data_IF_259051038507
#
_entry.id   IF_259051038507
#
_cell.length_a   1.000
_cell.length_b   1.000
_cell.length_c   1.000
_cell.angle_alpha   90.00
_cell.angle_beta   90.00
_cell.angle_gamma   90.00
#
_symmetry.space_group_name_H-M   'P 1'
#
loop_
_entity.id
_entity.type
_entity.pdbx_description
1 polymer ?
#
# COMPACT_ATOMS: atom_id res chain seq x y z
N UNK A 1 -21.01 9.62 -10.50
CA UNK A 1 -20.20 9.52 -9.67
C UNK A 1 -21.01 10.18 -8.53
N UNK A 2 -20.31 9.13 -7.49
CA UNK A 2 -21.47 9.18 -6.20
C UNK A 2 -20.90 10.79 -5.75
N UNK A 3 -22.08 11.02 -5.40
CA UNK A 3 -22.63 11.87 -4.30
C UNK A 3 -23.27 11.64 -2.81
N UNK A 4 -22.01 12.37 -1.83
CA UNK A 4 -22.16 11.97 -0.62
C UNK A 4 -23.41 12.24 0.21
N UNK A 5 -23.77 11.82 0.99
CA UNK A 5 -25.25 11.99 1.78
C UNK A 5 -24.72 12.62 3.53
N UNK A 6 -24.00 13.54 3.90
CA UNK A 6 -23.64 13.49 4.76
C UNK A 6 -24.86 13.05 6.34
N UNK A 7 -26.22 13.59 6.38
CA UNK A 7 -27.45 12.73 7.32
C UNK A 7 -26.86 11.55 7.43
N UNK A 8 -26.95 10.68 5.90
CA UNK A 8 -27.24 9.56 5.89
C UNK A 8 -25.78 8.30 6.49
N UNK A 9 -24.90 9.04 6.24
CA UNK A 9 -23.77 8.51 6.22
C UNK A 9 -23.07 8.11 7.37
N UNK A 10 -22.37 6.73 7.90
CA UNK A 10 -22.13 6.22 9.35
C UNK A 10 -20.50 6.37 9.50
N UNK A 11 -20.05 6.84 8.83
CA UNK A 11 -18.49 7.44 8.51
C UNK A 11 -17.71 6.34 8.79
N UNK A 12 -17.77 5.08 8.05
CA UNK A 12 -17.23 3.97 8.11
C UNK A 12 -15.61 3.95 7.33
N UNK A 13 -16.18 4.70 6.35
CA UNK A 13 -14.87 4.72 5.16
C UNK A 13 -14.72 3.35 4.62
N UNK A 14 -15.45 2.65 4.18
CA UNK A 14 -15.68 1.39 3.31
C UNK A 14 -16.01 1.64 2.04
N UNK A 15 -16.24 3.04 1.77
CA UNK A 15 -16.32 3.24 0.82
C UNK A 15 -15.08 3.74 -0.03
N UNK A 16 -14.20 4.13 0.85
CA UNK A 16 -12.79 4.74 0.55
C UNK A 16 -12.01 3.44 0.29
N UNK A 17 -11.93 2.52 1.41
CA UNK A 17 -11.36 1.19 1.26
C UNK A 17 -11.24 0.50 -0.07
N UNK A 18 -12.71 0.15 -0.76
CA UNK A 18 -12.76 -0.48 -1.89
C UNK A 18 -13.10 0.27 -2.75
N UNK A 19 -12.37 1.54 -3.53
CA UNK A 19 -12.29 2.96 -4.21
C UNK A 19 -10.90 2.07 -5.30
N UNK A 20 -11.24 1.73 -6.57
CA UNK A 20 -10.02 0.99 -7.29
C UNK A 20 -8.67 1.74 -7.60
N UNK A 21 -9.63 3.00 -7.19
CA UNK A 21 -8.77 4.96 -8.33
C UNK A 21 -8.28 5.31 -6.85
N UNK A 22 -9.04 5.15 -5.68
CA UNK A 22 -8.33 6.14 -4.77
C UNK A 22 -9.69 7.64 -4.88
N UNK A 23 -10.37 7.84 -5.66
CA UNK A 23 -10.84 8.81 -5.82
C UNK A 23 -11.88 9.40 -4.64
N UNK A 24 -12.22 8.13 -4.04
CA UNK A 24 -13.13 8.69 -2.50
C UNK A 24 -12.15 8.80 -1.35
N UNK A 25 -11.99 9.78 -0.95
CA UNK A 25 -11.22 9.85 0.32
C UNK A 25 -11.71 10.65 1.68
N UNK A 26 -11.74 9.72 2.96
CA UNK A 26 -12.02 10.90 4.06
C UNK A 26 -11.47 11.74 4.72
N UNK A 27 -12.18 13.07 5.01
CA UNK A 27 -11.21 14.10 5.24
C UNK A 27 -11.60 14.18 6.91
N UNK A 28 -10.89 14.77 7.52
CA UNK A 28 -10.82 15.53 8.61
C UNK A 28 -10.00 16.48 8.72
N UNK A 29 -11.19 17.63 9.51
CA UNK A 29 -10.43 19.05 9.30
C UNK A 29 -10.78 19.67 11.24
N UNK A 30 -9.96 19.86 11.79
CA UNK A 30 -10.08 20.47 13.49
C UNK A 30 -11.05 21.58 12.92
N UNK A 31 -11.41 22.78 13.84
CA UNK A 31 -11.50 23.77 13.65
C UNK A 31 -11.13 24.94 12.89
N UNK A 32 -9.96 24.95 13.43
CA UNK A 32 -9.00 25.99 12.65
C UNK A 32 -8.61 25.39 11.28
N UNK A 33 -8.48 24.43 10.69
CA UNK A 33 -8.55 23.71 9.83
C UNK A 33 -10.02 24.11 8.66
N UNK A 34 -10.60 23.88 9.19
CA UNK A 34 -11.88 23.97 8.37
C UNK A 34 -12.20 25.82 8.03
N UNK A 35 -12.01 26.27 9.48
CA UNK A 35 -11.92 27.57 8.65
C UNK A 35 -11.01 28.37 7.30
N UNK A 36 -10.04 27.37 7.38
CA UNK A 36 -9.34 27.83 6.16
C UNK A 36 -9.49 27.32 4.72
N UNK A 37 -11.26 26.25 4.49
CA UNK A 37 -11.51 25.83 3.49
C UNK A 37 -12.81 26.38 3.76
N UNK A 38 -13.10 25.91 2.08
CA UNK A 38 -14.26 27.11 1.50
C UNK A 38 -15.25 26.68 2.47
N UNK A 39 -16.31 27.94 2.21
CA UNK A 39 -17.68 26.97 3.00
C UNK A 39 -18.59 26.30 2.46
N UNK A 40 -18.63 26.00 0.87
CA UNK A 40 -18.61 25.13 0.38
C UNK A 40 -18.49 23.33 0.59
N UNK A 41 -17.18 23.69 0.88
CA UNK A 41 -16.93 22.17 1.78
C UNK A 41 -17.59 21.88 2.86
N UNK A 42 -18.96 21.40 2.47
CA UNK A 42 -19.39 20.74 3.81
C UNK A 42 -18.83 19.66 4.51
N UNK A 43 -19.38 19.89 5.88
CA UNK A 43 -18.92 18.40 7.26
C UNK A 43 -19.87 18.52 8.12
N UNK A 44 -19.53 17.31 8.69
CA UNK A 44 -20.19 16.87 9.54
C UNK A 44 -19.22 16.69 11.21
N UNK A 45 -20.05 16.63 12.51
CA UNK A 45 -18.66 16.05 13.34
C UNK A 45 -18.45 14.92 13.19
N UNK A 46 -17.54 14.62 13.28
CA UNK A 46 -16.34 13.19 13.17
C UNK A 46 -16.94 12.45 14.25
N UNK A 47 -17.34 11.21 14.12
CA UNK A 47 -17.68 9.84 14.93
C UNK A 47 -16.90 8.66 15.36
N UNK A 48 -16.70 8.32 16.26
CA UNK A 48 -16.30 6.75 16.36
C UNK A 48 -14.48 7.03 16.02
N UNK A 49 -13.57 8.41 16.53
CA UNK A 49 -11.88 8.13 16.33
C UNK A 49 -11.20 7.63 17.65
N UNK A 50 -12.44 7.18 18.52
CA UNK A 50 -11.41 7.03 19.65
C UNK A 50 -11.95 7.96 21.01
N UNK A 51 -11.46 7.21 22.69
CA UNK A 51 -12.27 8.26 23.47
C UNK A 51 -11.15 9.54 23.91
N UNK A 52 -10.05 9.44 23.39
CA UNK A 52 -9.07 10.51 23.17
C UNK A 52 -8.76 11.57 21.97
N UNK A 53 -9.54 11.16 20.65
CA UNK A 53 -9.19 12.14 19.47
C UNK A 53 -9.76 13.60 19.56
N UNK A 54 -9.40 14.28 19.01
CA UNK A 54 -9.23 15.85 19.20
C UNK A 54 -10.87 15.54 18.24
N UNK A 55 -11.99 16.92 18.38
CA UNK A 55 -12.93 16.90 17.66
C UNK A 55 -12.33 17.51 16.59
N UNK A 56 -12.90 16.40 15.52
CA UNK A 56 -12.63 16.98 14.03
C UNK A 56 -14.08 16.83 13.66
N UNK A 57 -14.04 17.58 12.09
CA UNK A 57 -15.35 17.56 10.98
C UNK A 57 -14.91 16.83 10.23
N UNK A 58 -16.00 15.97 10.06
CA UNK A 58 -15.63 14.86 8.95
C UNK A 58 -16.83 15.05 7.08
N UNK A 59 -15.50 14.49 6.27
CA UNK A 59 -16.35 14.94 5.21
C UNK A 59 -15.82 13.05 4.12
N UNK A 60 -16.82 12.93 3.14
CA UNK A 60 -16.37 12.19 2.21
C UNK A 60 -16.38 12.72 0.99
N UNK A 61 -15.04 12.90 0.28
CA UNK A 61 -14.66 13.50 -0.92
C UNK A 61 -14.72 12.77 -1.76
N UNK A 62 -14.93 13.01 -2.70
CA UNK A 62 -15.59 12.79 -4.24
C UNK A 62 -14.20 13.26 -5.04
N UNK A 63 -13.34 12.70 -6.36
CA UNK A 63 -12.82 13.15 -7.35
C UNK A 63 -13.90 12.86 -8.50
N UNK A 64 -14.31 13.52 -8.98
CA UNK A 64 -15.47 13.53 -10.38
C UNK A 64 -14.46 13.01 -11.70
N UNK A 65 -13.72 13.60 -11.71
CA UNK A 65 -12.44 13.51 -12.62
C UNK A 65 -11.88 12.16 -13.09
N UNK A 66 -11.63 11.65 -11.75
CA UNK A 66 -10.67 9.83 -11.71
C UNK A 66 -11.68 8.92 -11.27
N UNK A 67 -13.00 9.11 -11.07
CA UNK A 67 -14.09 8.42 -10.63
C UNK A 67 -14.70 7.76 -12.29
N UNK A 68 -14.52 5.98 -12.13
CA UNK A 68 -14.54 5.43 -13.32
C UNK A 68 -16.18 4.94 -13.22
N UNK A 69 -17.06 5.44 -12.29
CA UNK A 69 -18.38 5.20 -12.23
C UNK A 69 -18.87 3.55 -11.95
N UNK A 70 -17.89 2.78 -11.03
CA UNK A 70 -18.09 1.38 -11.54
C UNK A 70 -19.23 1.17 -10.17
N UNK A 71 -20.09 2.00 -9.40
CA UNK A 71 -20.68 1.50 -8.14
C UNK A 71 -19.76 0.89 -7.03
N UNK A 72 -18.47 0.17 -7.22
CA UNK A 72 -18.49 -0.90 -6.24
C UNK A 72 -18.58 0.12 -4.24
N UNK A 73 -18.31 1.31 -4.77
CA UNK A 73 -18.63 1.74 -3.30
C UNK A 73 -19.94 2.15 -2.94
N UNK A 74 -21.05 1.87 -3.53
CA UNK A 74 -22.29 1.88 -3.18
C UNK A 74 -23.03 0.58 -2.72
N UNK A 75 -22.41 -0.47 -3.08
CA UNK A 75 -22.50 -1.96 -2.67
C UNK A 75 -21.68 -2.06 -1.45
N UNK A 76 -20.58 -1.61 -1.35
CA UNK A 76 -19.55 -1.49 0.14
C UNK A 76 -20.40 -0.67 1.25
N UNK A 77 -21.07 0.56 0.69
CA UNK A 77 -21.96 1.04 1.84
C UNK A 77 -23.08 0.29 2.64
N UNK A 78 -22.60 0.21 3.64
CA UNK A 78 -24.18 -0.60 4.63
C UNK A 78 -25.13 0.61 5.21
N UNK A 79 -25.10 1.88 4.42
CA UNK A 79 -25.81 2.59 4.62
C UNK A 79 -26.58 3.45 3.64
N UNK A 80 -27.81 2.81 3.44
CA UNK A 80 -28.84 3.15 2.17
C UNK A 80 -28.91 4.82 1.88
N UNK A 81 -29.03 4.95 0.52
CA UNK A 81 -28.54 6.37 0.05
C UNK A 81 -27.44 7.36 0.56
N UNK A 82 -26.21 6.73 1.52
CA UNK A 82 -25.50 7.73 1.85
C UNK A 82 -24.37 8.21 0.72
N UNK A 83 -24.26 7.20 -0.22
CA UNK A 83 -23.96 7.26 -1.20
C UNK A 83 -24.88 7.40 -2.62
N UNK A 84 -24.71 7.91 -3.63
CA UNK A 84 -25.92 8.49 -4.65
C UNK A 84 -25.59 8.35 -6.20
N UNK A 85 -25.61 7.55 -7.03
CA UNK A 85 -24.95 7.89 -7.98
C UNK A 85 -25.49 9.15 -9.26
N UNK A 86 -25.05 10.62 -9.50
CA UNK A 86 -25.38 11.27 -9.83
C UNK A 86 -24.45 11.84 -11.40
N UNK A 87 -24.79 12.12 -12.82
CA UNK A 87 -24.27 12.80 -13.23
C UNK A 87 -23.15 13.43 -12.93
N UNK A 88 -21.96 13.32 -13.72
CA UNK A 88 -20.79 13.71 -13.74
C UNK A 88 -20.63 14.98 -13.51
N UNK A 89 -21.55 15.91 -14.67
CA UNK A 89 -21.92 17.46 -14.55
C UNK A 89 -21.92 17.94 -13.16
N UNK A 90 -23.29 17.26 -12.41
CA UNK A 90 -23.70 17.80 -11.07
C UNK A 90 -22.46 17.80 -9.94
N UNK A 91 -21.06 16.83 -10.43
CA UNK A 91 -20.31 16.93 -9.27
C UNK A 91 -19.14 17.71 -9.48
N UNK A 92 -18.86 18.11 -11.11
CA UNK A 92 -17.46 18.64 -11.45
C UNK A 92 -16.98 19.70 -11.19
N UNK A 93 -17.68 20.68 -10.40
CA UNK A 93 -17.26 21.43 -8.88
C UNK A 93 -16.55 20.71 -7.68
N UNK A 94 -17.08 19.89 -7.45
CA UNK A 94 -16.30 19.23 -6.17
C UNK A 94 -14.66 18.82 -6.75
N UNK A 95 -14.53 18.82 -7.89
CA UNK A 95 -12.77 18.97 -8.09
C UNK A 95 -12.28 19.67 -7.62
N UNK A 96 -12.19 20.76 -6.84
CA UNK A 96 -11.29 21.82 -6.80
C UNK A 96 -11.57 21.31 -5.09
N UNK A 97 -12.80 20.94 -4.52
CA UNK A 97 -12.80 20.81 -3.00
C UNK A 97 -11.39 19.39 -3.10
N UNK A 98 -11.57 18.50 -3.98
CA UNK A 98 -10.70 17.51 -4.27
C UNK A 98 -9.56 17.72 -3.92
N UNK A 99 -8.78 18.48 -4.88
CA UNK A 99 -7.76 19.05 -4.96
C UNK A 99 -6.89 19.32 -4.00
N UNK A 100 -7.92 20.72 -3.63
CA UNK A 100 -7.67 21.71 -2.71
C UNK A 100 -7.09 21.26 -0.99
N UNK A 101 -8.71 20.10 -0.62
CA UNK A 101 -8.03 19.49 0.38
C UNK A 101 -8.03 18.16 0.77
N UNK A 102 -8.85 17.18 -0.23
CA UNK A 102 -8.46 15.75 -0.13
C UNK A 102 -6.71 15.23 -0.31
N UNK A 103 -6.43 16.07 -1.82
CA UNK A 103 -5.11 16.13 -2.01
C UNK A 103 -3.99 16.52 -0.96
N UNK A 104 -4.26 17.22 -0.42
CA UNK A 104 -3.66 18.16 0.49
C UNK A 104 -2.94 17.07 2.11
N UNK A 105 -1.62 16.91 1.97
CA UNK A 105 -0.95 16.34 3.16
C UNK A 105 -1.36 17.18 4.33
N UNK A 106 -1.14 18.81 4.49
CA UNK A 106 -1.09 19.28 5.68
C UNK A 106 -2.88 18.89 6.00
N UNK A 107 -3.71 18.21 5.70
CA UNK A 107 -4.74 17.66 6.23
C UNK A 107 -4.81 16.24 6.72
N UNK A 108 -3.98 15.17 6.53
CA UNK A 108 -3.42 13.64 6.53
C UNK A 108 -3.61 13.93 8.27
N UNK A 109 -4.23 12.58 9.03
CA UNK A 109 -4.23 12.52 9.92
C UNK A 109 -3.59 11.14 10.84
N UNK A 110 -2.62 10.67 10.11
CA UNK A 110 -2.17 9.28 10.14
C UNK A 110 -1.30 9.08 11.51
N UNK A 111 -0.86 10.48 11.97
CA UNK A 111 0.19 10.34 13.13
C UNK A 111 -0.96 10.28 14.31
N UNK A 112 -2.21 11.06 14.16
CA UNK A 112 -2.78 11.06 15.47
C UNK A 112 -4.26 10.40 15.29
N UNK A 113 -4.17 9.39 14.40
CA UNK A 113 -5.28 8.18 14.40
C UNK A 113 -4.48 7.04 14.14
N UNK A 114 -4.81 5.44 14.97
CA UNK A 114 -4.53 4.33 15.28
C UNK A 114 -4.78 4.03 13.42
N UNK A 115 -3.69 3.59 12.42
CA UNK A 115 -4.37 2.71 11.50
C UNK A 115 -4.76 1.35 11.62
N UNK A 116 -4.99 0.81 12.98
CA UNK A 116 -5.11 -0.49 13.15
C UNK A 116 -6.94 -1.24 12.53
N UNK A 117 -7.44 0.22 11.76
CA UNK A 117 -8.79 -0.48 11.82
C UNK A 117 -9.51 -0.10 10.08
N UNK A 118 -10.54 -0.63 9.56
CA UNK A 118 -10.65 -0.12 8.18
C UNK A 118 -10.95 1.12 8.03
N UNK A 119 -11.49 1.95 9.19
CA UNK A 119 -11.86 2.85 9.28
C UNK A 119 -10.45 4.44 8.96
N UNK A 120 -9.66 4.12 10.51
CA UNK A 120 -8.85 4.84 10.49
C UNK A 120 -7.71 4.62 9.45
N UNK A 121 -7.29 3.45 8.79
CA UNK A 121 -6.42 3.61 7.88
C UNK A 121 -6.88 4.39 6.89
N UNK A 122 -8.01 4.49 6.15
CA UNK A 122 -8.22 4.96 4.83
C UNK A 122 -7.76 6.72 5.28
N UNK A 123 -7.64 6.92 6.27
CA UNK A 123 -7.35 8.63 6.80
C UNK A 123 -5.59 8.67 6.29
N UNK A 124 -5.01 7.87 5.84
CA UNK A 124 -4.09 7.36 5.62
C UNK A 124 -3.48 7.82 4.02
N UNK A 125 -1.92 8.62 3.60
CA UNK A 125 -2.17 8.94 2.34
C UNK A 125 -2.15 7.51 1.78
N UNK A 126 -2.84 7.59 0.39
CA UNK A 126 -2.60 6.32 -0.73
C UNK A 126 -1.91 6.77 -1.30
N UNK A 127 -0.55 6.14 -1.58
CA UNK A 127 0.59 6.22 -2.50
C UNK A 127 0.63 5.37 -3.79
N UNK A 128 -0.74 4.52 -3.80
CA UNK A 128 -1.25 4.02 -5.32
C UNK A 128 -2.60 4.88 -5.42
N UNK A 129 -2.78 5.36 -6.36
CA UNK A 129 -3.77 6.06 -7.05
C UNK A 129 -3.98 6.20 -8.39
N UNK A 130 -5.29 6.52 -8.99
CA UNK A 130 -5.12 6.88 -10.24
C UNK A 130 -5.01 5.53 -11.38
N UNK A 131 -4.62 5.26 -10.89
CA UNK A 131 -4.28 3.60 -12.08
C UNK A 131 -4.82 3.66 -13.26
N UNK A 132 -4.16 3.18 -14.36
CA UNK A 132 -4.80 2.41 -16.11
C UNK A 132 -5.96 1.28 -15.68
N UNK A 133 -6.03 1.05 -14.22
CA UNK A 133 -6.92 -0.41 -14.56
C UNK A 133 -8.40 -0.27 -15.03
N UNK A 134 -8.84 -1.49 -14.71
CA UNK A 134 -10.11 -1.34 -15.22
C UNK A 134 -11.42 -0.44 -14.17
N UNK A 135 -12.52 -0.13 -14.53
CA UNK A 135 -13.44 0.40 -14.00
C UNK A 135 -13.82 -1.04 -12.96
N UNK A 136 -13.92 -0.87 -11.54
CA UNK A 136 -14.13 -2.03 -10.45
C UNK A 136 -13.21 -3.12 -10.26
N UNK A 137 -11.90 -2.59 -10.67
CA UNK A 137 -10.67 -3.69 -10.42
C UNK A 137 -10.58 -4.03 -9.37
N UNK A 138 -10.94 -5.18 -8.77
CA UNK A 138 -10.48 -5.56 -7.63
C UNK A 138 -9.13 -5.08 -6.79
N UNK A 139 -7.97 -5.68 -8.02
CA UNK A 139 -6.50 -6.12 -7.77
C UNK A 139 -5.80 -4.73 -7.09
N UNK A 140 -6.67 -3.32 -7.63
CA UNK A 140 -5.59 -2.22 -7.23
C UNK A 140 -6.04 -2.01 -5.61
N UNK A 141 -7.05 -1.96 -5.28
CA UNK A 141 -7.77 -1.67 -4.03
C UNK A 141 -6.84 -2.78 -2.99
N UNK A 142 -6.22 -3.88 -3.36
CA UNK A 142 -5.19 -4.40 -2.48
C UNK A 142 -3.82 -3.71 -2.55
N UNK A 143 -2.86 -3.37 -3.71
CA UNK A 143 -1.90 -2.66 -3.45
C UNK A 143 -2.19 -0.82 -3.14
N UNK A 144 -3.32 -0.42 -3.42
CA UNK A 144 -3.35 0.84 -2.47
C UNK A 144 -3.53 0.96 -1.00
N UNK A 145 -4.30 -0.34 -0.02
CA UNK A 145 -4.63 -0.36 1.25
C UNK A 145 -2.79 -0.89 1.43
N UNK A 146 -2.26 -1.35 0.38
CA UNK A 146 -0.63 -2.02 1.03
C UNK A 146 0.22 -0.62 1.03
N UNK A 147 -0.01 0.56 0.13
CA UNK A 147 0.96 1.70 -0.14
C UNK A 147 -0.16 2.49 1.16
N UNK A 148 -0.97 2.54 1.77
CA UNK A 148 -1.25 3.29 3.16
C UNK A 148 -0.76 2.60 3.75
N UNK A 149 -0.92 1.45 4.32
CA UNK A 149 0.29 0.51 5.25
C UNK A 149 1.58 0.91 5.38
N UNK A 150 2.34 0.55 4.38
CA UNK A 150 3.90 0.43 4.48
C UNK A 150 4.36 1.74 3.87
N UNK A 151 3.68 2.67 3.40
CA UNK A 151 4.12 4.30 2.75
C UNK A 151 5.25 4.34 2.01
N UNK A 152 6.22 5.32 2.18
CA UNK A 152 7.38 5.31 1.25
C UNK A 152 8.01 4.22 1.89
N UNK A 153 8.38 3.33 2.18
CA UNK A 153 8.85 2.27 2.72
C UNK A 153 8.63 0.90 1.64
N UNK A 154 7.64 1.47 1.05
CA UNK A 154 6.96 0.12 0.02
C UNK A 154 7.85 -0.12 -1.33
N UNK A 155 8.62 -1.08 -1.48
CA UNK A 155 9.36 -1.64 -2.21
C UNK A 155 8.59 -3.11 -2.82
N UNK A 156 8.09 -2.59 -4.53
CA UNK A 156 7.39 -3.59 -4.96
C UNK A 156 8.29 -4.24 -6.28
N UNK A 157 8.76 -5.27 -6.49
CA UNK A 157 8.88 -6.19 -7.65
C UNK A 157 7.50 -6.64 -8.41
N UNK A 158 7.11 -6.18 -9.69
CA UNK A 158 6.08 -6.82 -9.89
C UNK A 158 5.98 -7.88 -11.38
N UNK A 159 5.58 -8.83 -11.28
CA UNK A 159 5.70 -9.80 -12.22
C UNK A 159 4.78 -8.89 -13.58
N UNK A 160 5.03 -9.42 -14.81
CA UNK A 160 4.24 -8.86 -15.84
C UNK A 160 2.84 -9.31 -15.70
N UNK A 161 1.71 -8.99 -15.84
CA UNK A 161 0.10 -8.73 -16.21
C UNK A 161 -0.20 -7.48 -15.98
N UNK A 162 -1.53 -7.80 -15.81
CA UNK A 162 -2.47 -6.96 -15.26
C UNK A 162 -1.69 -5.90 -14.41
N UNK A 163 -1.41 -6.55 -13.25
CA UNK A 163 -0.72 -5.34 -12.35
C UNK A 163 0.22 -4.43 -12.43
N UNK A 164 1.52 -5.12 -13.64
CA UNK A 164 2.58 -4.42 -14.16
C UNK A 164 1.29 -3.60 -14.93
N UNK A 165 0.75 -3.51 -16.06
CA UNK A 165 0.12 -2.96 -17.14
C UNK A 165 -0.52 -1.46 -16.21
N UNK A 166 -1.14 -1.55 -15.02
CA UNK A 166 -1.86 -0.49 -14.60
C UNK A 166 -1.03 0.25 -13.44
N UNK A 167 0.38 -0.48 -13.25
CA UNK A 167 0.98 -0.01 -12.34
C UNK A 167 2.35 1.00 -13.18
N UNK A 168 2.71 0.47 -14.24
CA UNK A 168 3.56 0.97 -15.52
C UNK A 168 3.70 1.76 -16.58
N UNK A 169 1.83 1.65 -17.09
CA UNK A 169 1.53 2.33 -18.23
C UNK A 169 1.84 3.76 -18.23
N UNK A 170 3.15 4.24 -19.15
CA UNK A 170 3.13 5.46 -19.34
C UNK A 170 2.33 6.07 -20.24
N UNK A 171 1.94 7.18 -20.27
CA UNK A 171 2.42 8.20 -19.04
C UNK A 171 1.57 8.12 -17.68
N UNK A 172 0.78 7.23 -16.96
CA UNK A 172 0.66 7.11 -16.27
C UNK A 172 0.90 5.97 -15.30
N UNK A 173 1.39 6.79 -13.78
CA UNK A 173 2.53 6.55 -12.93
C UNK A 173 1.59 6.33 -11.53
N UNK A 174 0.92 5.26 -11.47
CA UNK A 174 -0.24 5.75 -10.27
C UNK A 174 0.42 5.78 -8.79
N UNK A 175 2.20 5.50 -8.54
CA UNK A 175 2.96 5.63 -7.29
C UNK A 175 3.39 6.82 -7.59
N UNK A 176 2.94 7.76 -6.14
CA UNK A 176 3.20 8.94 -5.74
C UNK A 176 4.34 9.68 -4.88
N UNK A 177 4.53 10.38 -4.38
CA UNK A 177 5.55 10.78 -3.49
C UNK A 177 4.41 11.98 -2.96
N UNK A 178 5.27 11.83 -1.04
CA UNK A 178 4.60 12.75 -0.12
C UNK A 178 5.92 14.08 -0.59
N UNK A 179 4.97 14.96 0.22
CA UNK A 179 5.49 16.70 0.39
C UNK A 179 7.11 16.34 0.75
N UNK A 180 7.61 15.63 1.19
CA UNK A 180 8.87 15.56 1.38
C UNK A 180 9.99 14.50 0.31
N UNK A 181 9.00 14.55 -0.42
CA UNK A 181 9.94 13.65 -1.70
C UNK A 181 10.19 12.11 -1.98
N UNK A 182 9.54 11.31 -0.75
CA UNK A 182 9.61 10.07 -0.35
C UNK A 182 8.58 9.51 -0.95
N UNK A 183 8.35 8.29 -1.06
CA UNK A 183 7.13 7.39 -2.00
C UNK A 183 7.52 5.59 -2.21
N UNK A 184 6.81 5.36 -2.88
CA UNK A 184 7.49 4.17 -2.78
C UNK A 184 7.95 3.77 -4.48
N UNK A 185 9.48 2.79 -3.74
CA UNK A 185 9.57 2.18 -5.09
C UNK A 185 8.91 1.01 -5.82
N UNK A 186 9.16 1.39 -7.13
CA UNK A 186 8.34 0.16 -8.10
C UNK A 186 9.23 -0.52 -9.28
N UNK A 187 9.15 -1.01 -9.68
CA UNK A 187 9.91 -2.12 -11.03
C UNK A 187 9.00 -3.17 -11.65
N UNK A 188 9.58 -3.29 -12.35
CA UNK A 188 9.15 -4.07 -13.08
C UNK A 188 9.89 -5.15 -13.62
N UNK A 189 9.59 -6.36 -13.16
CA UNK A 189 10.18 -7.93 -13.73
C UNK A 189 9.38 -8.48 -14.65
N UNK A 190 10.34 -9.59 -15.07
CA UNK A 190 9.69 -10.56 -16.08
C UNK A 190 8.53 -11.98 -15.32
N UNK A 191 8.14 -12.24 -16.19
CA UNK A 191 6.79 -13.37 -15.78
C UNK A 191 7.37 -14.07 -15.01
N UNK A 192 8.41 -14.49 -15.40
CA UNK A 192 9.30 -16.02 -14.75
C UNK A 192 9.68 -15.59 -13.32
N UNK A 193 10.22 -14.48 -13.10
CA UNK A 193 11.79 -14.21 -12.03
C UNK A 193 10.90 -13.11 -11.17
N UNK A 194 9.79 -12.74 -11.06
CA UNK A 194 9.94 -11.55 -9.97
C UNK A 194 9.69 -12.02 -8.58
N UNK A 195 9.50 -13.63 -8.17
CA UNK A 195 10.14 -13.07 -6.68
C UNK A 195 11.59 -13.25 -6.13
N UNK A 196 12.47 -13.77 -6.91
CA UNK A 196 13.96 -13.49 -7.09
C UNK A 196 14.76 -12.13 -7.41
N UNK A 197 13.80 -11.31 -8.30
CA UNK A 197 13.89 -9.82 -8.34
C UNK A 197 13.55 -9.15 -6.90
N UNK A 198 12.59 -9.26 -6.63
CA UNK A 198 12.05 -8.90 -5.06
C UNK A 198 13.24 -9.22 -4.10
N UNK A 199 13.65 -10.37 -4.37
CA UNK A 199 14.59 -10.80 -3.48
C UNK A 199 16.12 -10.24 -3.40
N UNK A 200 16.22 -9.84 -4.92
CA UNK A 200 17.91 -8.98 -5.42
C UNK A 200 17.54 -7.90 -4.30
N UNK A 201 16.16 -6.88 -4.50
CA UNK A 201 15.70 -5.63 -3.73
C UNK A 201 16.22 -6.07 -2.13
N UNK A 202 15.90 -7.14 -1.73
CA UNK A 202 15.94 -7.08 -0.15
C UNK A 202 17.46 -7.23 0.29
N UNK A 203 18.20 -8.14 -0.69
CA UNK A 203 19.46 -8.61 -0.55
C UNK A 203 20.57 -7.33 -0.69
N UNK A 204 20.61 -6.09 -1.85
CA UNK A 204 21.16 -5.48 -2.17
C UNK A 204 20.73 -4.31 -0.63
N UNK A 205 19.30 -4.19 -0.27
CA UNK A 205 19.32 -3.38 0.75
C UNK A 205 20.23 -4.12 2.52
N UNK A 206 20.00 -5.60 2.43
CA UNK A 206 20.37 -5.95 3.64
C UNK A 206 22.09 -5.65 3.77
N UNK A 207 22.82 -6.07 2.44
CA UNK A 207 24.13 -5.88 2.49
C UNK A 207 24.75 -4.71 2.48
N UNK A 208 24.27 -3.36 2.36
CA UNK A 208 24.32 -1.83 2.48
C UNK A 208 23.77 -1.22 3.88
N UNK A 209 22.81 -2.22 4.73
CA UNK A 209 22.64 -1.74 6.01
C UNK A 209 23.60 -1.87 6.53
N UNK A 210 24.15 -3.61 6.51
CA UNK A 210 24.76 -4.02 6.87
C UNK A 210 26.48 -3.21 7.93
N UNK A 211 26.93 -2.91 6.21
CA UNK A 211 27.76 -1.85 5.83
C UNK A 211 28.06 -0.68 6.62
N UNK A 212 26.62 0.09 6.25
CA UNK A 212 25.72 1.28 7.58
C UNK A 212 26.28 1.15 8.90
N UNK A 213 26.03 0.05 9.52
CA UNK A 213 25.89 -0.86 11.07
C UNK A 213 27.68 -0.60 11.29
N UNK A 214 28.45 -1.21 10.32
CA UNK A 214 29.89 -1.15 10.53
C UNK A 214 30.75 -0.07 10.69
N UNK A 215 30.00 1.26 9.75
CA UNK A 215 30.43 2.28 9.61
C UNK A 215 29.94 3.29 10.90
N UNK A 216 28.90 2.95 11.56
CA UNK A 216 28.39 3.65 12.30
C UNK A 216 28.84 2.90 13.68
N UNK A 217 29.52 2.08 13.77
CA UNK A 217 30.10 1.41 15.25
C UNK A 217 31.41 2.01 15.16
N UNK A 218 32.11 2.03 14.08
CA UNK A 218 33.97 3.14 13.99
C UNK A 218 33.22 4.14 14.63
N UNK A 219 32.46 5.06 14.05
CA UNK A 219 31.86 6.49 14.34
C UNK A 219 31.39 6.48 15.90
N UNK A 220 30.69 5.64 16.40
CA UNK A 220 30.52 5.30 18.02
C UNK A 220 31.75 5.35 18.88
N UNK A 221 32.49 4.32 18.22
CA UNK A 221 33.60 4.01 19.07
C UNK A 221 34.66 5.59 18.98
N UNK A 222 34.81 6.00 18.21
CA UNK A 222 34.67 7.29 17.94
C UNK A 222 34.81 8.40 19.30
N UNK A 223 33.67 8.13 19.68
CA UNK A 223 32.69 8.62 20.64
C UNK A 223 32.09 10.30 19.67
N UNK A 224 31.61 9.84 18.18
CA UNK A 224 30.95 11.10 17.69
C UNK A 224 29.33 10.39 17.67
N UNK A 225 28.42 11.29 18.38
CA UNK A 225 27.39 11.33 18.48
C UNK A 225 26.62 9.92 19.00
N UNK A 226 27.52 9.78 19.86
CA UNK A 226 26.86 8.07 20.61
C UNK A 226 25.99 7.74 20.91
N UNK A 227 25.40 8.78 21.42
CA UNK A 227 23.60 8.32 22.15
C UNK A 227 23.00 8.06 21.30
N UNK A 228 22.66 8.93 20.09
CA UNK A 228 22.01 9.24 18.44
C UNK A 228 22.23 7.73 17.54
N UNK A 229 23.96 7.32 17.90
CA UNK A 229 24.23 5.72 16.95
C UNK A 229 23.51 5.52 17.81
N UNK A 230 23.86 4.66 18.94
CA UNK A 230 22.97 3.83 19.56
C UNK A 230 21.83 3.53 19.52
N UNK A 231 21.16 4.27 19.69
CA UNK A 231 19.50 4.71 19.36
C UNK A 231 19.12 4.31 17.88
N UNK A 232 20.34 4.52 16.90
CA UNK A 232 19.71 3.80 15.89
C UNK A 232 20.13 2.47 15.48
N UNK A 233 21.07 1.85 16.01
CA UNK A 233 21.96 0.62 15.92
C UNK A 233 20.77 -0.66 16.91
N UNK A 234 20.03 0.26 17.81
CA UNK A 234 18.98 -0.30 18.63
C UNK A 234 17.75 -0.71 17.97
N UNK A 235 17.72 -0.32 16.59
CA UNK A 235 15.89 0.31 16.49
C UNK A 235 16.31 0.15 14.83
N UNK A 236 17.31 -0.34 14.55
CA UNK A 236 17.45 0.23 13.11
C UNK A 236 16.63 -0.95 11.81
N UNK A 237 16.40 -2.24 12.30
CA UNK A 237 15.47 -3.40 11.83
C UNK A 237 13.83 -3.41 12.53
N UNK A 238 13.60 -2.43 13.42
CA UNK A 238 12.10 -2.09 13.74
C UNK A 238 11.27 -1.10 13.02
N UNK A 239 10.62 -1.35 11.93
CA UNK A 239 10.07 -0.86 10.95
C UNK A 239 9.01 0.31 11.39
N UNK A 240 8.07 0.44 12.64
CA UNK A 240 7.23 1.04 12.91
C UNK A 240 8.27 2.74 13.30
N UNK A 241 9.55 1.93 13.76
CA UNK A 241 10.25 3.76 14.23
C UNK A 241 11.30 3.99 13.54
N UNK A 242 12.00 3.13 12.43
CA UNK A 242 13.19 3.25 11.35
C UNK A 242 13.24 4.41 10.93
N UNK A 243 12.15 4.94 10.39
CA UNK A 243 12.05 6.54 9.59
C UNK A 243 12.56 7.36 11.13
N UNK A 244 11.79 7.44 12.10
CA UNK A 244 12.21 8.85 12.93
C UNK A 244 13.71 8.66 13.48
N UNK A 245 14.32 7.49 13.77
CA UNK A 245 15.92 7.01 13.95
C UNK A 245 16.50 7.46 13.39
N UNK A 246 16.61 7.16 11.75
CA UNK A 246 16.89 7.59 10.32
C UNK A 246 17.06 8.99 10.39
N UNK A 247 15.99 9.33 10.61
CA UNK A 247 15.82 11.41 10.64
C UNK A 247 16.78 12.13 11.89
N UNK A 248 16.98 11.19 12.94
CA UNK A 248 17.45 11.41 14.26
C UNK A 248 19.06 11.68 13.58
N UNK A 249 19.00 10.42 13.42
CA UNK A 249 20.75 10.27 12.84
C UNK A 249 21.13 11.14 11.82
N UNK A 250 20.79 11.01 10.60
CA UNK A 250 20.83 12.14 9.48
C UNK A 250 21.20 13.58 10.37
N UNK A 251 20.17 14.03 10.94
CA UNK A 251 20.29 15.14 11.43
C UNK A 251 21.62 15.12 12.34
N UNK A 252 22.12 14.79 13.19
CA UNK A 252 23.49 14.45 14.29
C UNK A 252 24.34 14.45 13.71
N UNK A 253 24.73 13.55 12.30
CA UNK A 253 25.89 13.20 11.85
C UNK A 253 25.91 14.27 10.52
N UNK A 254 24.85 15.32 10.51
CA UNK A 254 25.11 16.54 9.64
C UNK A 254 25.67 17.82 9.83
N UNK A 255 26.05 17.51 11.79
CA UNK A 255 26.10 18.77 12.53
C UNK A 255 28.01 18.17 12.88
N UNK A 256 28.17 17.10 12.29
CA UNK A 256 29.41 16.57 13.04
C UNK A 256 30.48 16.87 11.78
N UNK A 257 32.06 16.77 11.75
CA UNK A 257 33.10 17.23 11.59
C UNK A 257 33.15 16.21 10.16
N UNK A 258 33.07 15.72 9.22
CA UNK A 258 33.18 14.75 8.32
C UNK A 258 34.28 14.22 8.09
N UNK A 259 34.24 12.76 8.53
CA UNK A 259 35.15 11.69 8.09
C UNK A 259 34.72 10.83 7.11
N UNK A 260 35.52 9.73 7.21
CA UNK A 260 35.27 8.30 5.36
C UNK A 260 34.04 7.86 5.99
N UNK A 261 33.42 7.97 7.27
CA UNK A 261 32.91 7.03 7.78
C UNK A 261 31.59 7.44 7.54
N UNK A 262 31.24 9.01 8.51
CA UNK A 262 30.66 9.77 8.46
C UNK A 262 30.00 10.38 6.52
N UNK A 263 30.90 10.19 5.84
CA UNK A 263 30.58 10.67 5.00
C UNK A 263 29.89 8.88 3.78
N UNK A 264 30.06 8.38 4.11
CA UNK A 264 29.97 7.03 3.47
C UNK A 264 28.23 6.68 4.40
N UNK A 265 28.49 7.01 5.59
CA UNK A 265 26.52 7.00 5.97
C UNK A 265 25.27 8.33 5.52
N UNK A 266 25.93 9.25 5.22
CA UNK A 266 25.50 10.35 4.31
C UNK A 266 25.27 9.59 3.06
N UNK A 267 26.27 9.40 2.20
CA UNK A 267 25.92 9.21 0.83
C UNK A 267 24.87 7.79 0.81
N UNK A 268 24.91 7.15 1.42
CA UNK A 268 23.70 6.20 2.04
C UNK A 268 22.71 6.23 2.60
N UNK A 269 22.25 7.55 3.31
CA UNK A 269 20.88 7.94 4.01
C UNK A 269 19.87 6.91 3.54
N UNK A 270 19.63 6.88 2.22
CA UNK A 270 18.20 6.41 1.52
C UNK A 270 18.53 4.77 2.26
N UNK A 271 19.16 4.24 2.77
CA UNK A 271 19.09 2.61 3.12
C UNK A 271 18.89 2.96 4.80
N UNK A 272 19.16 4.00 5.13
CA UNK A 272 19.25 3.65 6.60
C UNK A 272 17.66 3.69 7.26
N UNK A 273 16.55 4.19 6.56
CA UNK A 273 14.90 3.57 6.53
C UNK A 273 14.75 1.83 6.39
N UNK A 274 14.21 1.07 7.40
CA UNK A 274 13.67 0.05 6.72
C UNK A 274 12.62 -0.56 5.60
N UNK A 275 12.69 -0.75 5.11
CA UNK A 275 12.09 -1.23 3.84
C UNK A 275 11.33 -2.08 3.85
N UNK A 276 10.38 -2.06 3.39
CA UNK A 276 8.87 -3.72 3.47
C UNK A 276 9.13 -3.84 1.56
N UNK A 277 9.77 -5.14 1.51
CA UNK A 277 9.81 -5.13 0.34
C UNK A 277 8.57 -6.50 -0.33
N UNK A 278 8.21 -6.32 -1.11
CA UNK A 278 7.13 -7.46 -1.51
C UNK A 278 7.17 -7.49 -3.47
N UNK A 279 6.74 -8.86 -3.80
CA UNK A 279 6.85 -9.14 -4.44
C UNK A 279 5.07 -9.72 -5.16
N UNK A 280 5.05 -9.01 -6.16
CA UNK A 280 3.58 -8.84 -6.28
C UNK A 280 3.45 -9.07 -7.86
N UNK A 281 2.16 -10.06 -8.05
CA UNK A 281 1.62 -10.54 -9.43
C UNK A 281 0.81 -11.13 -9.51
N UNK A 282 -0.29 -12.03 -10.76
CA UNK A 282 -1.15 -12.99 -10.88
C UNK A 282 -0.89 -13.95 -10.89
N UNK A 283 -1.61 -15.02 -11.78
CA UNK A 283 -1.66 -16.33 -11.32
C UNK A 283 -0.91 -17.38 -12.16
N UNK A 284 -0.46 -16.24 -13.18
CA UNK A 284 0.86 -17.09 -14.51
C UNK A 284 1.92 -17.25 -13.87
N UNK A 285 1.95 -15.85 -13.22
CA UNK A 285 3.39 -15.71 -12.10
C UNK A 285 3.38 -16.93 -10.92
N UNK A 286 2.43 -16.60 -10.46
CA UNK A 286 2.56 -17.51 -8.92
C UNK A 286 2.19 -19.02 -8.69
N UNK A 287 0.98 -19.13 -9.54
CA UNK A 287 0.89 -20.58 -9.44
C UNK A 287 1.68 -21.49 -10.80
N UNK A 288 2.01 -20.90 -12.02
CA UNK A 288 2.77 -21.57 -12.92
C UNK A 288 4.58 -21.29 -13.32
N UNK A 289 4.55 -20.81 -14.23
CA UNK A 289 5.57 -19.74 -14.70
C UNK A 289 6.98 -19.59 -13.71
N UNK A 290 6.51 -18.97 -12.30
CA UNK A 290 7.10 -18.19 -11.54
C UNK A 290 7.31 -19.10 -10.26
N UNK A 291 6.39 -20.18 -10.00
CA UNK A 291 6.20 -21.22 -9.03
C UNK A 291 7.67 -21.40 -8.09
N UNK A 292 8.79 -21.95 -9.14
CA UNK A 292 9.70 -22.11 -8.82
C UNK A 292 10.92 -21.24 -7.62
N UNK A 293 10.21 -19.88 -8.55
CA UNK A 293 11.16 -19.22 -7.83
C UNK A 293 10.67 -18.28 -6.25
N UNK A 294 9.14 -18.48 -6.97
CA UNK A 294 8.52 -18.34 -5.16
C UNK A 294 8.84 -19.83 -3.81
N UNK A 295 9.13 -20.43 -4.38
CA UNK A 295 9.65 -21.73 -3.91
C UNK A 295 10.71 -21.34 -2.96
N UNK A 296 11.80 -21.45 -3.90
CA UNK A 296 13.30 -20.65 -3.49
C UNK A 296 13.27 -19.37 -2.61
N UNK A 297 12.83 -18.94 -3.16
CA UNK A 297 12.62 -17.32 -2.22
C UNK A 297 12.07 -17.69 -0.53
N UNK A 298 11.06 -18.26 -1.20
CA UNK A 298 10.47 -18.32 0.44
C UNK A 298 11.25 -19.52 1.30
N UNK A 299 12.10 -20.69 0.64
CA UNK A 299 13.18 -21.26 1.65
C UNK A 299 14.27 -20.48 2.32
N UNK A 300 14.15 -18.95 1.62
CA UNK A 300 15.05 -18.67 2.35
C UNK A 300 15.10 -18.06 3.28
N UNK A 301 13.87 -17.49 3.87
CA UNK A 301 13.45 -17.43 5.43
C UNK A 301 13.77 -15.79 5.98
N UNK A 302 13.78 -14.97 4.16
CA UNK A 302 13.78 -13.45 4.29
C UNK A 302 12.64 -12.64 4.63
N UNK A 303 12.91 -11.02 4.81
CA UNK A 303 12.09 -10.68 4.84
C UNK A 303 11.92 -10.17 3.63
N UNK A 304 11.34 -11.27 3.02
CA UNK A 304 10.38 -10.46 1.15
C UNK A 304 8.63 -11.11 1.06
N UNK A 305 8.05 -10.00 1.25
CA UNK A 305 7.03 -10.62 1.24
C UNK A 305 6.07 -10.77 -0.36
N UNK A 306 4.91 -11.83 -0.41
CA UNK A 306 4.16 -12.04 -1.90
C UNK A 306 2.54 -11.54 -1.81
N UNK A 307 2.40 -11.03 -2.58
CA UNK A 307 1.02 -10.13 -2.63
C UNK A 307 0.73 -10.94 -3.75
N UNK A 308 -0.28 -12.26 -4.12
CA UNK A 308 -0.58 -12.68 -5.32
C UNK A 308 -1.77 -12.32 -5.26
N UNK A 309 -2.04 -11.75 -6.36
CA UNK A 309 -3.49 -11.21 -6.83
C UNK A 309 -4.13 -12.57 -7.52
N UNK A 310 -5.12 -13.39 -7.20
CA UNK A 310 -5.60 -14.45 -7.59
C UNK A 310 -6.96 -13.91 -8.40
N UNK A 311 -6.99 -14.04 -9.86
CA UNK A 311 -8.18 -13.98 -10.80
C UNK A 311 -8.50 -15.15 -11.26
N UNK A 312 -7.78 -16.22 -10.91
CA UNK A 312 -8.14 -17.62 -11.28
C UNK A 312 -7.99 -17.80 -12.92
N UNK A 313 -7.50 -17.25 -13.40
CA UNK A 313 -7.42 -17.23 -15.17
C UNK A 313 -5.44 -15.87 -15.36
N UNK A 314 -5.06 -16.02 -16.53
CA UNK A 314 -4.19 -14.94 -16.94
C UNK A 314 -4.82 -13.50 -17.16
N UNK A 315 -5.59 -13.26 -17.11
CA UNK A 315 -6.46 -12.09 -17.09
C UNK A 315 -6.04 -11.29 -18.16
N UNK A 316 -4.73 -10.72 -17.83
CA UNK A 316 -4.26 -9.56 -18.74
C UNK A 316 -3.89 -10.15 -20.38
N UNK A 317 -3.48 -11.32 -20.33
CA UNK A 317 -3.37 -11.87 -21.67
C UNK A 317 -4.95 -12.52 -22.48
N UNK A 318 -5.81 -12.28 -21.53
CA UNK A 318 -7.34 -13.01 -22.48
C UNK A 318 -8.06 -13.48 -21.88
N UNK A 319 -7.40 -14.51 -20.42
CA UNK A 319 -8.64 -15.23 -19.52
C UNK A 319 -8.22 -16.41 -19.85
N UNK A 320 -6.94 -17.24 -19.86
CA UNK A 320 -6.29 -18.27 -20.10
C UNK A 320 -6.78 -18.90 -19.20
N UNK A 321 -6.55 -20.64 -19.02
CA UNK A 321 -6.57 -21.33 -17.74
C UNK A 321 -5.39 -21.32 -17.32
N UNK A 322 -5.35 -21.18 -15.89
CA UNK A 322 -4.22 -20.91 -15.26
C UNK A 322 -4.41 -22.53 -13.81
N UNK A 323 -2.98 -22.89 -13.07
CA UNK A 323 -3.39 -23.49 -12.07
C UNK A 323 -4.38 -23.09 -11.01
N UNK A 324 -4.26 -21.60 -11.00
CA UNK A 324 -5.37 -21.57 -10.28
C UNK A 324 -6.35 -21.22 -10.12
N UNK A 325 -7.36 -22.16 -11.78
CA UNK A 325 -8.40 -21.87 -12.61
C UNK A 325 -9.56 -23.41 -11.89
N UNK A 326 -9.98 -22.78 -11.22
CA UNK A 326 -11.31 -23.91 -10.41
C UNK A 326 -11.23 -25.40 -11.68
N UNK A 327 -11.58 -26.34 -11.07
CA UNK A 327 -12.22 -27.42 -11.67
C UNK A 327 -13.91 -27.04 -12.21
N UNK A 328 -13.66 -27.42 -13.32
CA UNK A 328 -15.29 -26.83 -14.03
C UNK A 328 -15.16 -25.45 -14.67
N UNK A 329 -14.51 -24.92 -14.19
CA UNK A 329 -14.18 -24.08 -14.70
C UNK A 329 -14.20 -23.43 -16.31
N UNK A 330 -14.92 -22.55 -17.18
CA UNK A 330 -14.80 -22.52 -18.48
C UNK A 330 -13.62 -21.46 -18.98
N UNK A 331 -12.76 -21.50 -19.69
CA UNK A 331 -11.41 -20.47 -19.72
C UNK A 331 -11.26 -20.71 -21.34
N UNK A 332 -10.05 -19.88 -21.53
CA UNK A 332 -9.89 -20.38 -22.74
C UNK A 332 -8.67 -21.43 -22.62
N UNK A 333 -8.31 -22.54 -23.56
CA UNK A 333 -7.61 -23.59 -23.45
C UNK A 333 -8.41 -24.38 -22.43
N UNK A 334 -9.36 -24.44 -22.03
CA UNK A 334 -10.41 -25.17 -20.95
C UNK A 334 -12.01 -24.70 -21.77
N UNK A 335 -12.37 -24.94 -22.59
CA UNK A 335 -13.44 -24.76 -23.51
C UNK A 335 -14.23 -25.37 -22.80
N UNK A 336 -14.45 -26.61 -22.45
CA UNK A 336 -15.08 -27.74 -22.23
C UNK A 336 -15.26 -27.68 -20.41
N UNK A 337 -14.32 -26.62 -19.75
CA UNK A 337 -14.45 -26.87 -18.37
C UNK A 337 -12.84 -27.25 -18.02
N UNK A 338 -12.14 -27.12 -17.25
CA UNK A 338 -10.31 -27.15 -16.53
C UNK A 338 -11.31 -28.85 -15.68
N UNK A 339 -10.72 -30.19 -15.75
CA UNK A 339 -10.39 -31.22 -15.48
C UNK A 339 -9.36 -31.29 -14.41
N UNK A 340 -8.79 -30.56 -14.26
CA UNK A 340 -7.65 -30.19 -13.05
C UNK A 340 -8.51 -29.19 -11.82
N UNK A 341 -8.11 -30.03 -10.56
CA UNK A 341 -8.27 -29.08 -9.65
C UNK A 341 -7.09 -27.72 -9.44
N UNK A 342 -7.80 -26.46 -8.64
CA UNK A 342 -6.63 -25.81 -8.37
C UNK A 342 -6.13 -25.89 -7.55
N UNK A 343 -4.81 -25.68 -8.19
CA UNK A 343 -3.38 -26.00 -7.21
C UNK A 343 -3.73 -24.76 -5.89
N UNK A 344 -3.32 -25.65 -4.59
CA UNK A 344 -3.69 -25.06 -3.27
C UNK A 344 -1.83 -24.37 -3.04
N UNK A 345 -1.60 -23.22 -3.58
CA UNK A 345 -0.42 -22.44 -3.17
C UNK A 345 -0.12 -22.01 -1.88
N UNK A 346 -1.15 -21.89 -1.06
CA UNK A 346 -1.32 -21.57 0.50
C UNK A 346 -0.73 -22.80 1.30
N UNK A 347 -1.78 -23.91 0.51
CA UNK A 347 -0.83 -25.50 2.03
C UNK A 347 0.33 -25.71 1.17
N UNK A 348 0.99 -25.06 -0.11
CA UNK A 348 2.34 -25.44 -0.17
C UNK A 348 3.32 -24.93 0.71
N UNK A 349 2.67 -23.58 0.95
CA UNK A 349 3.87 -22.49 1.37
C UNK A 349 3.89 -22.81 2.75
N UNK A 350 2.60 -23.16 3.72
CA UNK A 350 2.50 -23.03 4.52
C UNK A 350 3.47 -24.87 5.15
N UNK A 351 3.77 -25.62 4.52
CA UNK A 351 4.63 -26.45 4.63
C UNK A 351 5.90 -26.30 4.62
N UNK A 352 6.42 -24.65 4.69
CA UNK A 352 7.82 -24.56 5.17
C UNK A 352 7.62 -23.91 6.75
N UNK A 353 6.72 -24.50 7.45
CA UNK A 353 6.45 -23.97 8.65
C UNK A 353 6.55 -23.10 9.41
N UNK A 354 7.52 -21.86 8.58
CA UNK A 354 7.97 -20.59 9.74
C UNK A 354 7.08 -19.34 8.29
N UNK A 355 6.51 -19.72 6.88
CA UNK A 355 5.74 -19.09 6.28
C UNK A 355 4.84 -18.16 6.73
N UNK A 356 4.09 -17.03 7.07
CA UNK A 356 2.70 -16.72 7.47
C UNK A 356 1.82 -16.52 5.84
N UNK A 357 0.86 -17.12 6.17
CA UNK A 357 -0.23 -17.67 4.32
C UNK A 357 -1.59 -17.18 5.20
N UNK A 358 -2.11 -16.05 4.27
CA UNK A 358 -3.56 -16.00 4.54
C UNK A 358 -4.13 -15.88 3.22
N UNK A 359 -5.08 -16.03 3.04
CA UNK A 359 -5.89 -16.06 1.97
C UNK A 359 -7.02 -14.51 2.59
N UNK A 360 -7.70 -13.94 1.40
CA UNK A 360 -8.47 -13.13 1.80
C UNK A 360 -9.14 -12.47 0.58
N UNK A 361 -10.33 -11.80 1.05
CA UNK A 361 -11.22 -11.15 -0.17
C UNK A 361 -11.79 -10.04 0.34
N UNK A 362 -11.20 -8.69 0.48
CA UNK A 362 -11.76 -7.42 0.57
C UNK A 362 -12.68 -7.65 0.82
N UNK A 363 -13.85 -7.51 -0.92
CA UNK A 363 -15.36 -8.14 -0.81
C UNK A 363 -16.06 -8.56 0.19
N UNK A 364 -15.18 -9.29 0.81
CA UNK A 364 -15.96 -10.44 2.13
C UNK A 364 -15.62 -9.59 2.98
N UNK A 365 -14.29 -9.90 3.97
CA UNK A 365 -14.43 -8.68 4.72
C UNK A 365 -12.62 -8.17 4.91
N UNK A 366 -13.02 -6.99 5.01
CA UNK A 366 -12.18 -5.88 5.09
C UNK A 366 -11.20 -5.67 5.77
N UNK A 367 -11.80 -6.09 7.25
CA UNK A 367 -11.05 -6.29 8.53
C UNK A 367 -10.58 -7.55 8.60
N UNK A 368 -10.36 -8.64 7.96
CA UNK A 368 -9.67 -9.32 8.10
C UNK A 368 -8.32 -9.21 6.89
N UNK A 369 -8.78 -8.69 6.01
CA UNK A 369 -7.43 -7.96 4.75
C UNK A 369 -6.67 -7.25 5.66
N UNK A 370 -7.61 -6.19 6.01
CA UNK A 370 -6.42 -5.15 6.32
C UNK A 370 -5.37 -6.01 8.00
N UNK A 371 -5.77 -6.67 8.58
CA UNK A 371 -5.60 -7.44 9.75
C UNK A 371 -4.20 -8.24 9.36
N UNK A 372 -4.50 -9.03 7.69
CA UNK A 372 -3.71 -10.65 7.34
C UNK A 372 -2.41 -9.33 6.70
N UNK A 373 -3.08 -8.14 5.75
CA UNK A 373 -1.33 -7.66 5.71
C UNK A 373 -0.55 -6.99 6.02
N UNK A 374 -1.42 -6.39 7.50
CA UNK A 374 -0.40 -5.73 8.65
C UNK A 374 0.23 -6.97 9.32
N UNK A 375 -0.06 -7.97 9.34
CA UNK A 375 0.70 -9.38 10.18
C UNK A 375 1.63 -9.42 9.26
N UNK A 376 1.25 -9.81 7.59
CA UNK A 376 2.57 -10.22 6.96
C UNK A 376 3.84 -8.94 7.28
N UNK A 377 3.43 -7.85 7.12
CA UNK A 377 3.78 -6.36 7.35
C UNK A 377 5.02 -5.91 8.40
N UNK A 378 4.39 -6.83 9.19
CA UNK A 378 5.28 -6.31 10.66
C UNK A 378 5.35 -7.83 11.32
N UNK A 379 5.85 -8.55 11.10
CA UNK A 379 6.28 -9.69 11.42
C UNK A 379 7.41 -10.01 10.97
N UNK A 380 8.57 -9.63 10.15
CA UNK A 380 9.72 -10.03 10.57
C UNK A 380 10.29 -8.26 10.74
#
# INVERSE_FOLDING_TARGET
>A
VPKWNKEKCVQCNRCSMVCPHAAIRPVLLSAEEKAQVSESFETVPAKGLGKNAPEYQFRIQVSPYDCLGCKVCLTACPSAGALEMVPFEDMKQEQENFDKVAMNEKYLKKDIISTKNVKSIQFAKPYFQFSAACAGCAETTYIKLLSQIAGDHLYVGNAAGCSSAYSGGAPILPYCRDERGFGPAWEHSLFEDNAEFAYGFFHAQDVIRKEIIDHLTAIKDAGIAKEVVDNYINNWDKREISRQVSDELIEALEKEEKNQDIEYVLDNKEYLTKKSVWAVGGDGWAYDIGFGGIDHVMAQNRDVNLLVLDTEVYSNTGGQSSKATPSGAVAKFAADGKHIAKKDLGAILMNYGYVYVAQVAMGYDQTQTLKAIRAVSYTH
#
